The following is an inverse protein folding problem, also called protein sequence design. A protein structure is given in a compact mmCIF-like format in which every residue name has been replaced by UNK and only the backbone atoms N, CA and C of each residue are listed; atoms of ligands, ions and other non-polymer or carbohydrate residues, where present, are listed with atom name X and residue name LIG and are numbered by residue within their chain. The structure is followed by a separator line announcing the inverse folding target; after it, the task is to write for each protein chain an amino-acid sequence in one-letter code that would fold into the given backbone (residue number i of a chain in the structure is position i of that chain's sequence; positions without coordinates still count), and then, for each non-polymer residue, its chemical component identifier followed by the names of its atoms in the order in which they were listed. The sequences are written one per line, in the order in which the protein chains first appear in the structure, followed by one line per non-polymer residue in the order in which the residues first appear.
data_IF_925151105384
#
_entry.id   IF_925151105384
#
_cell.length_a   1.000
_cell.length_b   1.000
_cell.length_c   1.000
_cell.angle_alpha   90.00
_cell.angle_beta   90.00
_cell.angle_gamma   90.00
#
_symmetry.space_group_name_H-M   'P 1'
#
loop_
_entity.id
_entity.type
_entity.pdbx_description
1 polymer ?
#
# COMPACT_ATOMS: atom_id res chain seq x y z
N UNK A 1 31.02 4.59 -20.67
CA UNK A 1 30.00 4.46 -20.47
C UNK A 1 29.22 4.37 -19.11
N UNK A 2 29.39 3.81 -18.31
CA UNK A 2 29.14 3.95 -16.41
C UNK A 2 28.54 5.61 -16.71
N UNK A 3 29.39 6.48 -16.51
CA UNK A 3 29.07 7.80 -16.29
C UNK A 3 27.62 8.12 -16.82
N UNK A 4 27.79 7.82 -18.56
CA UNK A 4 26.62 8.25 -19.29
C UNK A 4 25.02 7.42 -18.80
N UNK A 5 25.39 6.21 -18.61
CA UNK A 5 24.20 5.75 -17.86
C UNK A 5 23.33 6.04 -16.58
N UNK A 6 24.73 6.71 -15.78
CA UNK A 6 24.12 7.02 -14.32
C UNK A 6 23.29 8.76 -14.65
N UNK A 7 24.32 8.85 -15.38
CA UNK A 7 23.42 10.61 -16.23
C UNK A 7 22.21 10.17 -16.72
N UNK A 8 21.91 9.43 -17.64
CA UNK A 8 20.65 9.13 -18.28
C UNK A 8 19.51 8.92 -17.48
N UNK A 9 19.58 8.15 -16.00
CA UNK A 9 18.92 7.13 -15.28
C UNK A 9 18.70 8.46 -14.41
N UNK A 10 19.71 9.57 -13.85
CA UNK A 10 19.16 10.75 -13.44
C UNK A 10 18.15 11.40 -13.52
N UNK A 11 19.02 11.84 -15.22
CA UNK A 11 17.87 12.59 -15.68
C UNK A 11 15.95 11.98 -16.26
N UNK A 12 16.03 11.23 -16.27
CA UNK A 12 15.55 10.09 -16.47
C UNK A 12 14.03 10.31 -15.33
N UNK A 13 14.61 9.89 -14.25
CA UNK A 13 14.17 10.10 -12.73
C UNK A 13 13.90 11.70 -12.61
N UNK A 14 14.35 12.50 -12.74
CA UNK A 14 13.97 13.83 -12.71
C UNK A 14 13.38 14.29 -13.18
N UNK A 15 12.66 14.00 -14.63
CA UNK A 15 11.47 14.29 -15.32
C UNK A 15 10.43 13.31 -14.53
N UNK A 16 10.57 12.36 -14.02
CA UNK A 16 9.12 11.52 -13.49
C UNK A 16 8.92 12.25 -11.90
N UNK A 17 7.34 12.32 -11.76
CA UNK A 17 6.48 13.06 -11.19
C UNK A 17 6.80 12.63 -9.63
N UNK A 18 7.25 11.76 -9.07
CA UNK A 18 7.52 11.33 -7.95
C UNK A 18 9.28 10.82 -7.76
N UNK A 19 10.08 11.14 -8.84
CA UNK A 19 11.56 10.93 -9.01
C UNK A 19 11.54 9.43 -8.40
N UNK A 20 11.02 8.73 -8.90
CA UNK A 20 11.22 7.09 -9.16
C UNK A 20 10.66 6.42 -9.91
N UNK A 21 11.19 5.40 -10.20
CA UNK A 21 10.65 4.31 -11.23
C UNK A 21 11.41 2.68 -10.60
N UNK A 22 10.25 2.12 -10.93
CA UNK A 22 10.66 0.30 -10.75
C UNK A 22 11.97 -0.19 -11.75
N UNK A 23 12.95 -0.44 -11.16
CA UNK A 23 13.87 -1.04 -11.83
C UNK A 23 13.41 -1.96 -13.35
N UNK A 24 12.62 -3.35 -13.24
CA UNK A 24 11.54 -3.77 -13.39
C UNK A 24 11.16 -3.09 -14.68
N UNK A 25 10.54 -2.04 -14.53
CA UNK A 25 9.85 -1.13 -15.63
C UNK A 25 11.24 -0.04 -16.40
N UNK A 26 12.36 -0.03 -15.60
CA UNK A 26 13.85 0.82 -16.46
C UNK A 26 14.32 -0.41 -17.14
N UNK A 27 13.87 -1.84 -17.21
CA UNK A 27 14.78 -2.89 -17.44
C UNK A 27 14.24 -3.14 -19.39
N UNK A 28 12.57 -2.95 -19.32
CA UNK A 28 11.96 -2.62 -20.31
C UNK A 28 12.62 -1.78 -21.55
N UNK A 29 13.03 -0.95 -21.31
CA UNK A 29 13.70 0.15 -22.42
C UNK A 29 15.06 -0.19 -22.27
N UNK A 30 15.88 -1.18 -22.16
CA UNK A 30 17.46 -1.22 -22.21
C UNK A 30 17.94 -1.27 -23.66
N UNK A 31 17.10 -1.73 -24.19
CA UNK A 31 17.80 -1.58 -25.55
C UNK A 31 17.80 0.14 -26.15
N UNK A 32 16.55 0.59 -26.20
CA UNK A 32 16.32 2.08 -26.53
C UNK A 32 17.28 3.20 -25.32
N UNK A 33 17.40 2.61 -24.52
CA UNK A 33 18.46 3.73 -23.29
C UNK A 33 20.01 2.86 -23.39
N UNK A 34 20.10 2.13 -24.11
CA UNK A 34 21.79 1.32 -23.95
C UNK A 34 21.77 1.24 -22.42
N UNK A 35 20.72 0.58 -21.61
CA UNK A 35 21.28 0.12 -20.22
C UNK A 35 21.94 -0.89 -20.67
N UNK A 36 22.80 -1.29 -19.15
CA UNK A 36 23.48 -2.34 -18.95
C UNK A 36 22.79 -3.53 -18.43
N UNK A 37 23.09 -4.68 -18.21
CA UNK A 37 22.60 -6.10 -18.03
C UNK A 37 22.27 -6.10 -16.48
N UNK A 38 23.12 -5.82 -15.51
CA UNK A 38 23.55 -5.69 -14.41
C UNK A 38 23.01 -4.25 -13.62
N UNK A 39 21.93 -3.27 -14.40
CA UNK A 39 21.38 -2.26 -13.94
C UNK A 39 21.31 -2.03 -12.29
N UNK A 40 20.88 -3.23 -11.65
CA UNK A 40 21.28 -2.98 -10.09
C UNK A 40 22.23 -2.88 -9.62
N UNK A 41 23.35 -3.54 -9.92
CA UNK A 41 24.57 -3.53 -9.71
C UNK A 41 25.02 -1.63 -10.09
N UNK A 42 24.90 -1.47 -11.19
CA UNK A 42 25.50 0.34 -11.28
C UNK A 42 24.49 1.13 -10.73
N UNK A 43 23.18 0.72 -10.17
CA UNK A 43 22.79 1.80 -9.34
C UNK A 43 23.25 1.52 -8.27
N UNK A 44 23.69 0.03 -7.41
CA UNK A 44 24.19 -0.04 -6.11
C UNK A 44 25.64 1.10 -5.83
N UNK A 45 26.41 0.93 -6.87
CA UNK A 45 27.69 1.23 -6.81
C UNK A 45 27.89 3.16 -6.78
N UNK A 46 26.55 3.97 -7.06
CA UNK A 46 26.58 4.99 -6.57
C UNK A 46 25.24 5.17 -5.68
N UNK A 47 25.63 5.02 -4.29
CA UNK A 47 24.49 5.65 -3.01
C UNK A 47 24.35 6.68 -3.01
N UNK A 48 25.16 7.84 -3.05
CA UNK A 48 25.37 9.03 -3.10
C UNK A 48 23.82 9.95 -4.17
N UNK A 49 23.99 9.39 -5.43
CA UNK A 49 22.40 10.01 -6.21
C UNK A 49 21.73 8.88 -6.14
N UNK A 50 21.86 7.97 -5.95
CA UNK A 50 20.73 6.69 -6.22
C UNK A 50 20.04 6.08 -4.67
N UNK A 51 19.11 6.05 -4.50
CA UNK A 51 18.27 4.84 -3.08
C UNK A 51 17.88 3.94 -4.17
N UNK A 52 17.95 2.61 -3.80
CA UNK A 52 17.11 1.82 -4.66
C UNK A 52 16.37 0.80 -3.17
N UNK A 53 14.98 1.02 -3.17
CA UNK A 53 14.05 0.93 -2.36
C UNK A 53 13.64 -0.80 -2.53
N UNK A 54 13.47 -1.76 -2.00
CA UNK A 54 12.67 -3.12 -2.16
C UNK A 54 11.06 -3.25 -1.49
N UNK A 55 10.27 -2.87 -2.09
CA UNK A 55 9.06 -3.01 -1.16
C UNK A 55 8.23 -3.72 -1.51
N UNK A 56 7.31 -5.19 -1.05
CA UNK A 56 6.59 -6.05 -1.58
C UNK A 56 7.74 -6.78 -3.01
N UNK A 57 9.02 -7.05 -3.09
CA UNK A 57 9.51 -7.63 -3.75
C UNK A 57 9.54 -6.44 -5.24
N UNK A 58 9.15 -5.71 -5.04
CA UNK A 58 9.33 -4.32 -6.14
C UNK A 58 10.63 -3.31 -5.91
N UNK A 59 11.90 -3.52 -6.77
CA UNK A 59 12.91 -3.03 -6.68
C UNK A 59 12.65 -1.56 -7.53
N UNK A 60 12.57 -0.95 -6.82
CA UNK A 60 12.54 0.74 -7.26
C UNK A 60 13.76 1.60 -6.68
N UNK A 61 14.15 2.07 -8.14
CA UNK A 61 15.20 3.35 -7.94
C UNK A 61 14.57 4.77 -7.79
N UNK A 62 14.89 5.29 -7.21
CA UNK A 62 14.77 6.83 -6.30
C UNK A 62 16.00 7.92 -6.56
N UNK A 63 15.76 8.88 -7.13
CA UNK A 63 16.92 10.12 -6.96
C UNK A 63 16.61 10.62 -5.27
N UNK A 64 18.26 10.95 -4.87
CA UNK A 64 18.24 10.77 -3.37
C UNK A 64 18.15 12.30 -3.36
N UNK A 65 18.48 13.66 -4.12
CA UNK A 65 18.69 14.68 -4.23
C UNK A 65 17.20 15.42 -4.52
N UNK A 66 16.03 14.51 -5.15
CA UNK A 66 14.61 14.51 -4.93
C UNK A 66 13.79 14.52 -3.53
N UNK A 67 14.46 14.15 -2.37
CA UNK A 67 14.01 13.87 -0.84
C UNK A 67 14.57 14.20 -0.24
N UNK A 68 13.70 14.80 0.85
CA UNK A 68 14.16 14.89 2.34
C UNK A 68 13.38 13.91 3.59
N UNK A 69 14.47 13.51 3.49
CA UNK A 69 13.90 11.58 3.80
C UNK A 69 12.69 10.87 3.35
N UNK A 70 11.58 10.92 3.86
CA UNK A 70 10.77 10.25 3.42
C UNK A 70 9.56 11.00 2.23
N UNK A 71 9.95 12.41 2.19
CA UNK A 71 9.25 13.38 1.63
C UNK A 71 9.75 14.01 0.50
N UNK A 72 8.70 14.20 -1.21
CA UNK A 72 9.47 14.83 -2.32
C UNK A 72 9.56 16.04 -1.85
N UNK A 73 10.90 16.80 -2.10
CA UNK A 73 11.53 18.22 -1.58
C UNK A 73 10.30 19.34 -2.75
N UNK A 74 10.24 19.29 -4.12
CA UNK A 74 9.34 19.53 -5.16
C UNK A 74 8.85 18.70 -5.11
N UNK A 75 7.31 19.08 -4.90
CA UNK A 75 5.96 18.41 -5.45
C UNK A 75 5.46 18.90 -6.39
N UNK A 76 4.95 18.83 -7.91
CA UNK A 76 4.33 18.59 -8.54
C UNK A 76 2.94 19.00 -8.29
N UNK A 77 1.83 20.14 -9.06
CA UNK A 77 0.70 20.23 -8.41
C UNK A 77 -0.15 18.78 -8.70
N UNK A 78 -0.12 17.94 -9.66
CA UNK A 78 -0.46 16.49 -9.35
C UNK A 78 -0.49 15.32 -8.38
N UNK A 79 1.52 15.77 -7.61
CA UNK A 79 1.74 14.99 -6.89
C UNK A 79 0.40 15.75 -5.42
N UNK A 80 0.24 16.74 -5.27
CA UNK A 80 0.06 17.80 -4.20
C UNK A 80 -1.82 17.27 -4.24
N UNK A 81 -2.88 16.81 -5.41
CA UNK A 81 -4.06 16.85 -5.42
C UNK A 81 -3.63 15.30 -5.27
N UNK A 82 -3.06 14.48 -6.29
CA UNK A 82 -2.64 13.28 -5.43
C UNK A 82 -2.81 12.74 -4.07
N UNK A 83 -2.42 13.74 -2.91
CA UNK A 83 -1.60 13.57 -2.13
C UNK A 83 -3.23 13.57 -0.80
N UNK A 84 -3.44 14.87 -1.42
CA UNK A 84 -5.02 15.38 -0.71
C UNK A 84 -6.50 14.40 -1.01
N UNK A 85 -6.16 13.72 -1.95
CA UNK A 85 -7.06 12.84 -2.25
C UNK A 85 -7.45 11.98 -1.74
N UNK A 86 -6.01 11.39 -1.49
CA UNK A 86 -5.65 10.17 -0.71
C UNK A 86 -5.88 10.23 1.22
N UNK A 87 -5.85 11.57 1.32
CA UNK A 87 -6.04 11.67 2.68
C UNK A 87 -7.53 11.84 2.75
N UNK A 88 -8.26 12.56 2.19
CA UNK A 88 -9.88 12.38 1.85
C UNK A 88 -10.62 11.18 1.84
N UNK A 89 -9.96 10.01 1.11
CA UNK A 89 -10.23 8.75 0.82
C UNK A 89 -10.24 8.14 2.20
N UNK A 90 -8.85 8.46 3.19
CA UNK A 90 -8.46 7.20 4.14
C UNK A 90 -9.82 7.98 5.68
N UNK A 91 -10.23 9.44 5.28
CA UNK A 91 -10.96 9.81 6.35
C UNK A 91 -12.43 9.09 5.78
N UNK A 92 -13.32 9.15 4.71
CA UNK A 92 -14.28 8.57 4.71
C UNK A 92 -14.20 7.10 4.84
N UNK A 93 -12.81 6.89 4.97
CA UNK A 93 -12.82 5.16 4.95
C UNK A 93 -12.93 5.06 6.88
N UNK A 94 -12.22 5.87 7.51
CA UNK A 94 -12.47 5.81 9.20
C UNK A 94 -13.53 6.19 9.49
N UNK A 95 -14.29 7.46 8.83
CA UNK A 95 -15.85 7.53 9.25
C UNK A 95 -16.97 6.33 9.25
N UNK A 96 -16.43 5.52 8.00
CA UNK A 96 -17.14 4.73 7.41
C UNK A 96 -16.91 3.37 8.53
N UNK A 97 -15.88 3.34 9.21
CA UNK A 97 -15.52 2.01 9.67
C UNK A 97 -15.66 2.18 11.42
N UNK A 98 -16.07 3.54 11.50
CA UNK A 98 -16.49 3.51 13.20
C UNK A 98 -17.92 3.83 13.11
N UNK A 99 -18.48 4.18 12.07
CA UNK A 99 -20.25 4.37 11.88
C UNK A 99 -20.69 2.82 12.06
N UNK A 100 -20.02 1.43 11.36
CA UNK A 100 -20.27 0.36 11.77
C UNK A 100 -19.91 -0.38 12.72
N UNK A 101 -18.81 -0.08 13.22
CA UNK A 101 -18.49 -0.24 14.53
C UNK A 101 -19.51 0.07 15.83
N UNK A 102 -19.80 1.54 15.83
CA UNK A 102 -21.13 1.95 16.83
C UNK A 102 -22.36 0.96 16.13
N UNK A 103 -22.64 0.65 14.99
CA UNK A 103 -24.08 -0.05 14.78
C UNK A 103 -23.99 -1.47 15.28
N UNK A 104 -22.25 -1.96 15.31
CA UNK A 104 -22.23 -3.30 15.77
C UNK A 104 -22.22 -3.20 17.10
N UNK A 105 -21.78 -2.46 17.64
CA UNK A 105 -21.92 -2.16 19.28
C UNK A 105 -23.81 -2.59 19.58
N UNK A 106 -24.00 -1.55 18.91
CA UNK A 106 -25.91 -1.53 18.91
C UNK A 106 -26.44 -2.25 18.86
N UNK A 107 -26.27 -3.41 17.94
CA UNK A 107 -26.61 -4.50 17.71
C UNK A 107 -26.61 -5.76 18.41
N UNK A 108 -25.06 -5.87 19.17
CA UNK A 108 -25.28 -6.76 20.42
C UNK A 108 -26.06 -6.15 21.26
N UNK A 109 -25.96 -4.50 22.02
CA UNK A 109 -26.76 -4.22 23.22
C UNK A 109 -27.96 -4.82 22.81
N UNK A 110 -28.91 -4.81 21.60
CA UNK A 110 -30.08 -4.90 21.22
C UNK A 110 -30.07 -6.49 21.45
N UNK A 111 -29.50 -7.38 21.30
CA UNK A 111 -29.42 -8.45 21.10
C UNK A 111 -29.78 -9.27 22.92
N UNK A 112 -28.91 -8.49 23.65
CA UNK A 112 -28.77 -8.63 24.81
C UNK A 112 -27.52 -8.92 25.33
N UNK A 113 -26.32 -9.03 24.87
CA UNK A 113 -24.76 -9.03 25.03
C UNK A 113 -24.89 -8.30 25.76
N UNK A 114 -24.51 -8.46 27.54
CA UNK A 114 -23.71 -7.42 27.98
C UNK A 114 -22.59 -7.49 27.62
N UNK A 115 -21.96 -6.55 27.29
CA UNK A 115 -20.01 -6.16 27.75
C UNK A 115 -19.71 -6.39 29.16
N UNK A 116 -18.70 -7.92 29.33
CA UNK A 116 -18.42 -7.84 30.67
C UNK A 116 -16.91 -7.22 30.81
N UNK A 117 -16.95 -6.38 31.19
CA UNK A 117 -15.24 -5.73 31.52
C UNK A 117 -14.36 -6.72 31.36
N UNK A 118 -13.23 -7.05 30.34
CA UNK A 118 -12.54 -7.58 30.35
C UNK A 118 -11.88 -7.76 32.06
N UNK A 119 -11.72 -8.90 32.36
CA UNK A 119 -11.08 -9.61 33.63
C UNK A 119 -10.06 -10.93 32.37
N UNK A 120 -8.84 -10.50 33.41
CA UNK A 120 -7.11 -10.59 32.85
C UNK A 120 -7.67 -12.29 32.94
N UNK A 121 -6.61 -12.91 31.16
CA UNK A 121 -6.16 -14.13 31.03
C UNK A 121 -7.17 -15.87 31.40
N UNK A 122 -7.70 -16.49 30.79
CA UNK A 122 -6.70 -17.83 30.65
C UNK A 122 -7.56 -18.25 29.43
N UNK A 123 -6.95 -18.85 28.27
CA UNK A 123 -7.46 -20.10 27.47
C UNK A 123 -7.96 -21.51 28.41
N UNK A 124 -8.62 -22.55 28.37
CA UNK A 124 -8.55 -23.36 26.85
C UNK A 124 -10.38 -23.55 26.35
N UNK A 125 -10.44 -23.65 25.32
CA UNK A 125 -11.56 -24.86 24.86
C UNK A 125 -12.38 -24.64 24.46
N UNK A 126 -13.18 -24.98 23.15
CA UNK A 126 -14.45 -25.79 22.79
C UNK A 126 -15.53 -25.49 23.00
N UNK A 127 -16.34 -25.52 21.44
CA UNK A 127 -17.80 -25.42 21.22
C UNK A 127 -18.65 -24.05 21.00
N UNK A 128 -19.44 -24.60 20.18
CA UNK A 128 -20.74 -24.13 19.50
C UNK A 128 -21.34 -22.68 19.16
N UNK A 129 -21.44 -22.43 18.68
CA UNK A 129 -22.47 -22.05 17.87
C UNK A 129 -23.00 -21.38 16.81
N UNK A 130 -22.65 -21.05 15.50
CA UNK A 130 -22.92 -20.44 14.17
C UNK A 130 -24.47 -20.40 14.10
N UNK A 131 -25.26 -19.80 14.37
CA UNK A 131 -26.89 -19.48 13.68
C UNK A 131 -26.55 -17.98 13.07
N UNK A 132 -26.16 -18.40 11.45
CA UNK A 132 -26.20 -17.85 10.44
C UNK A 132 -27.79 -16.92 10.60
N UNK A 133 -27.79 -15.66 10.81
CA UNK A 133 -29.58 -15.20 10.65
C UNK A 133 -29.10 -14.66 9.21
N UNK A 134 -30.57 -15.03 8.58
CA UNK A 134 -30.96 -14.82 7.30
C UNK A 134 -31.40 -13.08 7.07
N UNK A 135 -30.87 -12.25 6.32
CA UNK A 135 -31.46 -11.09 6.11
C UNK A 135 -30.52 -10.23 4.77
N UNK A 136 -31.66 -10.23 3.94
CA UNK A 136 -31.57 -9.26 2.90
C UNK A 136 -30.34 -9.18 1.71
N UNK A 137 -30.70 -10.21 0.15
CA UNK A 137 -30.14 -9.87 -1.16
C UNK A 137 -29.78 -8.00 -0.77
N UNK A 138 -28.65 -8.32 -0.88
CA UNK A 138 -27.53 -6.66 -1.77
C UNK A 138 -26.44 -7.01 -2.12
N UNK A 139 -26.68 -7.71 -3.29
CA UNK A 139 -25.34 -8.08 -3.95
C UNK A 139 -24.62 -7.28 -4.41
N UNK A 140 -23.16 -7.99 -4.09
CA UNK A 140 -22.19 -6.86 -4.27
C UNK A 140 -20.98 -6.60 -3.21
N UNK A 141 -20.36 -5.63 -3.47
CA UNK A 141 -19.01 -4.81 -2.63
C UNK A 141 -19.57 -4.62 -1.01
N UNK A 142 -21.11 -5.13 -0.53
CA UNK A 142 -21.61 -4.86 0.65
C UNK A 142 -21.85 -5.94 0.91
N UNK A 143 -21.25 -7.47 0.98
CA UNK A 143 -21.44 -8.10 1.49
C UNK A 143 -19.64 -8.49 2.04
N UNK A 144 -20.44 -8.69 3.97
CA UNK A 144 -18.92 -9.18 4.26
C UNK A 144 -18.00 -9.70 4.45
N UNK A 145 -18.13 -10.90 3.05
CA UNK A 145 -17.73 -11.73 3.10
C UNK A 145 -16.48 -11.62 1.92
N UNK A 146 -17.24 -11.15 0.89
CA UNK A 146 -16.71 -10.75 -0.50
C UNK A 146 -15.98 -9.49 0.07
N UNK A 147 -16.44 -8.51 0.90
CA UNK A 147 -15.10 -7.56 1.72
C UNK A 147 -14.50 -8.30 2.03
N UNK A 148 -13.67 -9.07 3.16
CA UNK A 148 -13.25 -9.86 3.61
C UNK A 148 -12.29 -10.69 2.75
N UNK A 149 -12.93 -11.07 1.61
CA UNK A 149 -11.68 -11.64 0.63
C UNK A 149 -11.01 -11.11 -0.44
N UNK A 150 -12.26 -9.46 -0.51
CA UNK A 150 -11.34 -8.53 -1.55
C UNK A 150 -10.02 -8.00 -0.44
N UNK A 151 -10.38 -7.85 0.72
CA UNK A 151 -9.32 -7.17 1.64
C UNK A 151 -8.04 -8.12 1.80
N UNK A 152 -8.34 -9.52 2.17
CA UNK A 152 -7.57 -10.71 2.35
C UNK A 152 -6.77 -10.39 0.74
N UNK A 153 -7.02 -10.65 0.02
CA UNK A 153 -6.38 -10.54 -1.49
C UNK A 153 -5.60 -9.46 -1.84
N UNK A 154 -6.54 -8.11 -1.45
CA UNK A 154 -5.37 -6.83 -1.48
C UNK A 154 -4.13 -6.89 -0.60
N UNK A 155 -4.08 -7.16 0.43
CA UNK A 155 -2.88 -7.17 1.72
C UNK A 155 -2.28 -7.97 2.54
N UNK A 156 -2.98 -9.50 1.49
CA UNK A 156 -1.42 -10.87 2.03
C UNK A 156 -0.45 -11.11 1.21
N UNK A 157 0.30 -10.73 1.37
CA UNK A 157 1.29 -11.27 0.70
C UNK A 157 1.83 -12.51 -0.03
N UNK A 158 0.58 -12.98 -0.21
CA UNK A 158 0.98 -14.89 -0.45
C UNK A 158 -0.21 -14.83 -1.62
N UNK A 159 -0.05 -14.27 -2.38
CA UNK A 159 -0.50 -14.70 -4.23
C UNK A 159 1.22 -14.75 -4.92
N UNK A 160 0.90 -16.38 -5.61
CA UNK A 160 2.09 -16.21 -6.54
C UNK A 160 3.31 -15.58 -7.25
#
# INVERSE_FOLDING_TARGET
MEKRTVSLVHELLSLTLWKKVSIMKLGHFRREFCLPEKLNVLLLKHPGIFYVSNKYQIYSVLLREGYNGSELIDKNPLVVVKDKFGELMQEGLHEYNRRHHLMNLEKKKKKGMILRRPKEMKDPSTDMSEQADQGGDLGGIFDPEERKRFYKVLFDDNAP
#
